data_IF_292634205432
#
_entry.id   IF_292634205432
#
_cell.length_a   1.000
_cell.length_b   1.000
_cell.length_c   1.000
_cell.angle_alpha   90.00
_cell.angle_beta   90.00
_cell.angle_gamma   90.00
#
_symmetry.space_group_name_H-M   'P 1'
#
loop_
_entity.id
_entity.type
_entity.pdbx_description
1 polymer ?
#
# COMPACT_ATOMS: atom_id res chain seq x y z
N UNK A 1 9.66 -4.02 5.85
CA UNK A 1 8.07 -3.73 6.25
C UNK A 1 7.04 -4.28 7.78
N UNK A 2 7.44 -5.90 7.83
CA UNK A 2 7.11 -6.87 8.15
C UNK A 2 7.67 -6.36 10.02
N UNK A 3 8.44 -5.55 10.36
CA UNK A 3 8.44 -4.86 11.55
C UNK A 3 8.13 -4.29 11.99
N UNK A 4 7.27 -3.60 10.84
CA UNK A 4 6.41 -2.39 12.05
C UNK A 4 4.93 -2.40 12.51
N UNK A 5 4.59 -3.57 11.99
CA UNK A 5 3.54 -4.20 13.06
C UNK A 5 3.68 -4.57 14.51
N UNK A 6 4.56 -5.14 14.45
CA UNK A 6 4.89 -5.38 16.38
C UNK A 6 5.80 -4.72 16.85
N UNK A 7 6.18 -3.62 16.31
CA UNK A 7 6.67 -2.38 16.89
C UNK A 7 5.73 -1.25 17.34
N UNK A 8 4.24 -1.68 16.88
CA UNK A 8 3.40 -0.91 17.43
C UNK A 8 2.27 -1.52 18.49
N UNK A 9 2.21 -2.88 18.10
CA UNK A 9 1.28 -3.85 18.62
C UNK A 9 1.62 -3.76 20.18
N UNK A 10 -0.06 -3.64 21.03
CA UNK A 10 0.46 -2.89 22.50
C UNK A 10 0.82 -1.65 22.63
N UNK A 11 0.71 -0.74 22.09
CA UNK A 11 1.57 0.46 22.29
C UNK A 11 0.11 1.70 21.44
N UNK A 12 -0.60 0.83 20.90
CA UNK A 12 -1.51 1.35 19.79
C UNK A 12 -3.09 0.94 19.95
N UNK A 13 -4.42 1.34 19.90
CA UNK A 13 -5.57 0.90 19.64
C UNK A 13 -5.64 -0.58 18.62
N UNK A 14 -6.34 -1.42 18.66
CA UNK A 14 -6.07 -2.56 17.75
C UNK A 14 -6.12 -2.49 16.24
N UNK A 15 -7.60 -1.30 16.02
CA UNK A 15 -7.87 -0.89 14.97
C UNK A 15 -6.84 0.11 14.03
N UNK A 16 -5.74 0.38 14.96
CA UNK A 16 -4.72 1.21 13.63
C UNK A 16 -3.88 -0.01 13.91
N UNK A 17 -3.36 -1.20 14.04
CA UNK A 17 -2.86 -2.16 13.95
C UNK A 17 -3.63 -2.86 12.70
N UNK A 18 -4.82 -3.29 12.97
CA UNK A 18 -5.45 -3.58 11.82
C UNK A 18 -5.06 -2.79 10.18
N UNK A 19 -5.48 -1.32 10.82
CA UNK A 19 -5.07 -0.59 9.34
C UNK A 19 -4.17 -0.85 8.63
N UNK A 20 -2.68 -0.94 9.24
CA UNK A 20 -1.54 -1.00 8.89
C UNK A 20 -1.24 -2.20 8.27
N UNK A 21 -1.84 -3.30 9.03
CA UNK A 21 -1.82 -4.32 8.64
C UNK A 21 -2.77 -4.61 6.84
N UNK A 22 -3.76 -4.53 7.02
CA UNK A 22 -4.30 -4.49 6.11
C UNK A 22 -4.02 -3.59 4.78
N UNK A 23 -3.41 -2.68 4.83
CA UNK A 23 -2.55 -1.71 3.57
C UNK A 23 -1.16 -2.10 3.29
N UNK A 24 -0.54 -2.65 4.63
CA UNK A 24 0.48 -3.95 4.36
C UNK A 24 0.04 -4.69 3.00
N UNK A 25 -0.50 -5.62 3.26
CA UNK A 25 -0.97 -6.96 2.91
C UNK A 25 -1.82 -6.28 1.44
N UNK A 26 -2.23 -5.17 1.03
CA UNK A 26 -2.55 -4.43 -0.14
C UNK A 26 -1.05 -4.49 -0.81
N UNK A 27 -0.49 -3.64 -0.12
CA UNK A 27 0.94 -3.38 -0.61
C UNK A 27 2.02 -4.58 -1.34
N UNK A 28 1.99 -5.35 -0.03
CA UNK A 28 2.25 -7.11 -0.55
C UNK A 28 1.97 -7.74 -1.84
N UNK A 29 0.26 -7.69 -1.37
CA UNK A 29 -0.01 -8.55 -2.87
C UNK A 29 0.16 -7.72 -3.91
N UNK A 30 -0.32 -6.51 -4.08
CA UNK A 30 0.52 -5.66 -5.49
C UNK A 30 1.58 -5.83 -6.12
N UNK A 31 2.67 -6.04 -5.14
CA UNK A 31 4.23 -6.57 -5.55
C UNK A 31 4.41 -7.58 -5.90
N UNK A 32 3.47 -8.54 -6.33
CA UNK A 32 3.34 -10.08 -6.59
C UNK A 32 4.70 -9.83 -8.25
N UNK A 33 5.04 -10.65 -8.40
CA UNK A 33 5.55 -11.46 -10.01
C UNK A 33 4.28 -11.61 -10.47
N UNK A 34 3.42 -12.49 -10.15
CA UNK A 34 2.31 -13.25 -10.97
C UNK A 34 1.00 -12.50 -9.88
N UNK A 35 -0.08 -12.07 -10.72
CA UNK A 35 -1.30 -11.63 -10.21
C UNK A 35 -2.00 -12.38 -11.12
N UNK A 36 -2.81 -13.48 -10.60
CA UNK A 36 -4.27 -14.44 -10.89
C UNK A 36 -4.86 -13.67 -10.30
N UNK A 37 -6.45 -14.14 -11.21
CA UNK A 37 -7.76 -13.83 -10.84
C UNK A 37 -7.98 -13.71 -8.83
N UNK A 38 -7.42 -14.99 -8.45
CA UNK A 38 -7.86 -15.03 -6.96
C UNK A 38 -6.87 -14.25 -6.47
N UNK A 39 -5.51 -13.54 -6.94
CA UNK A 39 -4.67 -12.61 -5.82
C UNK A 39 -5.50 -11.39 -6.40
N UNK A 40 -6.29 -10.84 -7.83
CA UNK A 40 -7.03 -9.82 -7.38
C UNK A 40 -8.07 -10.32 -5.95
N UNK A 41 -9.01 -11.14 -6.04
CA UNK A 41 -9.80 -11.00 -5.45
C UNK A 41 -8.88 -10.88 -3.78
N UNK A 42 -8.19 -11.55 -3.25
CA UNK A 42 -7.05 -11.52 -2.17
C UNK A 42 -6.58 -9.48 -2.70
N UNK A 43 -6.34 -9.04 -3.21
CA UNK A 43 -6.14 -8.01 -3.28
C UNK A 43 -7.22 -7.17 -2.96
N UNK A 44 -8.46 -6.83 -3.92
CA UNK A 44 -9.71 -6.10 -3.36
C UNK A 44 -10.14 -6.25 -2.23
N UNK A 45 -9.99 -7.42 -1.21
CA UNK A 45 -10.43 -7.97 0.26
C UNK A 45 -9.45 -7.09 0.97
N UNK A 46 -8.06 -6.72 0.78
CA UNK A 46 -7.27 -6.33 1.82
C UNK A 46 -7.66 -4.37 1.75
N UNK A 47 -7.88 -4.42 0.30
CA UNK A 47 -8.18 -2.76 0.26
C UNK A 47 -9.95 -2.83 1.01
N UNK A 48 -10.76 -3.69 1.09
CA UNK A 48 -12.22 -3.50 1.72
C UNK A 48 -11.83 -3.22 3.71
N UNK A 49 -10.32 -4.73 3.76
CA UNK A 49 -10.23 -4.00 5.29
C UNK A 49 -9.73 -2.94 5.87
N UNK A 50 -8.83 -2.61 4.58
CA UNK A 50 -8.36 -1.26 4.65
C UNK A 50 -9.29 0.08 4.70
N UNK A 51 -10.38 0.14 4.07
CA UNK A 51 -11.39 1.07 4.43
C UNK A 51 -12.06 1.09 5.45
N UNK A 52 -12.31 -0.28 5.83
CA UNK A 52 -13.04 -0.65 6.80
C UNK A 52 -12.28 0.21 8.17
N UNK A 53 -11.04 -0.72 8.79
CA UNK A 53 -9.98 0.24 9.95
C UNK A 53 -9.58 1.66 9.58
N UNK A 54 -9.57 2.41 8.27
CA UNK A 54 -9.08 3.54 8.66
C UNK A 54 -10.50 4.29 9.17
N UNK A 55 -11.57 4.30 9.20
CA UNK A 55 -12.42 5.08 9.36
C UNK A 55 -12.31 5.40 11.15
N UNK A 56 -11.39 4.51 11.57
CA UNK A 56 -11.21 4.68 13.42
C UNK A 56 -10.41 5.91 12.93
N UNK A 57 -9.63 6.38 12.45
CA UNK A 57 -9.41 7.44 12.59
C UNK A 57 -9.74 8.64 12.52
N UNK A 58 -10.81 8.50 11.65
CA UNK A 58 -12.26 9.80 11.98
C UNK A 58 -12.64 10.01 13.05
N UNK A 59 -13.34 8.46 13.32
CA UNK A 59 -14.10 8.32 15.32
C UNK A 59 -13.10 8.97 15.93
N UNK A 60 -11.39 9.17 15.84
CA UNK A 60 -10.73 9.95 16.81
C UNK A 60 -10.41 11.18 16.68
N UNK A 61 -11.04 11.92 15.42
CA UNK A 61 -10.66 12.97 15.20
C UNK A 61 -9.23 13.35 14.72
N UNK A 62 -8.66 12.04 14.40
CA UNK A 62 -7.05 12.76 13.61
C UNK A 62 -7.28 12.83 12.32
N UNK A 63 -8.20 12.23 11.50
CA UNK A 63 -8.39 12.63 9.96
C UNK A 63 -9.56 13.16 9.87
N UNK A 64 -10.02 14.50 9.14
CA UNK A 64 -11.12 14.96 8.54
C UNK A 64 -11.69 14.03 6.97
N UNK A 65 -11.24 13.71 6.07
CA UNK A 65 -10.96 13.17 5.12
C UNK A 65 -9.89 12.24 4.84
N UNK A 66 -9.90 11.46 3.45
CA UNK A 66 -8.85 10.71 3.24
C UNK A 66 -8.68 10.31 1.34
N UNK A 67 -8.72 11.94 1.42
CA UNK A 67 -8.29 12.51 0.05
C UNK A 67 -6.96 12.29 -0.18
N UNK A 68 -6.15 11.53 0.16
CA UNK A 68 -5.07 11.24 -0.34
C UNK A 68 -4.48 10.54 -1.26
N UNK A 69 -3.76 11.47 -2.37
CA UNK A 69 -3.70 10.73 -3.86
C UNK A 69 -3.05 9.15 -4.04
N UNK A 70 -2.53 8.73 -2.81
CA UNK A 70 -1.79 7.51 -2.66
C UNK A 70 -2.84 6.73 -2.47
N UNK A 71 -3.86 7.02 -1.65
CA UNK A 71 -4.56 6.20 -1.11
C UNK A 71 -6.26 5.90 -1.82
N UNK A 72 -6.15 7.04 -2.92
CA UNK A 72 -7.37 6.76 -3.64
C UNK A 72 -6.85 5.97 -5.40
N UNK A 73 -5.38 6.11 -5.10
CA UNK A 73 -5.09 5.12 -6.20
C UNK A 73 -5.26 3.86 -6.42
N UNK A 74 -5.20 3.32 -4.83
CA UNK A 74 -5.45 1.78 -4.72
C UNK A 74 -6.70 1.13 -5.16
N UNK A 75 -7.99 1.73 -5.40
CA UNK A 75 -8.91 0.96 -5.99
C UNK A 75 -8.49 0.77 -7.20
N UNK A 76 -7.94 1.95 -7.85
CA UNK A 76 -7.61 1.44 -9.34
C UNK A 76 -6.92 0.71 -9.79
N UNK A 77 -6.11 -0.12 -8.83
CA UNK A 77 -5.02 -1.31 -8.76
C UNK A 77 -5.59 -2.44 -9.35
N UNK A 78 -6.87 -3.13 -9.09
CA UNK A 78 -7.37 -4.61 -10.04
C UNK A 78 -7.76 -4.28 -11.10
N UNK A 79 -8.42 -2.82 -11.59
CA UNK A 79 -8.59 -2.64 -12.69
C UNK A 79 -7.29 -2.78 -14.12
N UNK A 80 -6.57 -1.76 -13.36
CA UNK A 80 -5.42 -1.51 -14.03
C UNK A 80 -3.73 -2.62 -14.11
N UNK A 81 -4.44 -3.59 -13.26
CA UNK A 81 -3.45 -4.89 -13.20
C UNK A 81 -4.13 -5.78 -14.42
N UNK A 82 -5.20 -6.11 -14.71
CA UNK A 82 -6.30 -6.10 -15.95
C UNK A 82 -5.80 -5.62 -16.73
N UNK A 83 -5.48 -4.60 -17.17
CA UNK A 83 -5.29 -3.69 -18.32
C UNK A 83 -3.88 -4.26 -18.77
N UNK A 84 -2.90 -3.88 -17.66
CA UNK A 84 -1.47 -3.73 -18.32
C UNK A 84 -0.59 -4.63 -17.78
N UNK A 85 -1.20 -5.71 -16.50
CA UNK A 85 -0.31 -6.96 -16.12
C UNK A 85 0.23 -6.42 -14.49
N UNK A 86 0.93 -7.58 -14.06
CA UNK A 86 1.29 -7.22 -12.85
C UNK A 86 2.42 -6.04 -12.80
N UNK A 87 2.52 -5.12 -11.55
CA UNK A 87 3.44 -3.91 -11.67
C UNK A 87 4.74 -4.37 -11.19
N UNK A 88 5.13 -5.84 -11.08
CA UNK A 88 6.22 -6.17 -11.07
C UNK A 88 7.69 -5.75 -9.93
N UNK A 89 6.94 -4.93 -9.46
CA UNK A 89 8.01 -3.65 -8.17
C UNK A 89 8.25 -2.65 -8.53
N UNK A 90 8.12 -2.52 -10.10
CA UNK A 90 8.53 -1.29 -10.86
C UNK A 90 8.21 0.14 -10.16
N UNK A 91 9.06 0.80 -9.52
CA UNK A 91 8.68 2.20 -9.60
C UNK A 91 9.45 3.32 -9.12
N UNK A 92 9.29 4.77 -9.38
CA UNK A 92 10.13 5.75 -9.69
C UNK A 92 11.22 5.64 -8.97
N UNK A 93 11.64 4.59 -7.62
CA UNK A 93 12.96 4.79 -6.82
C UNK A 93 13.88 4.01 -7.79
N UNK A 94 13.71 3.10 -8.94
CA UNK A 94 14.34 2.45 -9.91
C UNK A 94 15.52 3.58 -10.66
N UNK A 95 14.53 4.45 -11.21
CA UNK A 95 15.25 5.58 -11.89
C UNK A 95 15.29 6.82 -11.21
N UNK A 96 14.62 7.12 -9.63
CA UNK A 96 15.84 7.94 -8.62
C UNK A 96 17.32 7.21 -8.36
N UNK A 97 17.27 5.78 -8.42
CA UNK A 97 18.57 5.69 -7.89
C UNK A 97 19.50 5.84 -8.76
N UNK A 98 19.32 5.56 -10.28
CA UNK A 98 20.19 5.98 -11.59
C UNK A 98 20.22 7.69 -11.09
N UNK A 99 19.12 8.31 -11.51
CA UNK A 99 19.13 9.75 -11.25
C UNK A 99 20.59 10.39 -10.37
N UNK A 100 20.47 9.97 -8.80
CA UNK A 100 21.49 10.36 -7.63
C UNK A 100 22.96 9.69 -8.33
N UNK A 101 23.15 8.74 -8.95
CA UNK A 101 24.27 7.73 -9.04
C UNK A 101 24.85 9.22 -10.37
N UNK A 102 24.23 9.83 -11.74
CA UNK A 102 24.55 10.73 -12.29
C UNK A 102 25.01 12.13 -12.29
N UNK A 103 23.74 12.70 -11.42
CA UNK A 103 24.03 13.77 -10.26
C UNK A 103 25.37 13.35 -9.60
N UNK A 104 25.56 12.97 -8.65
CA UNK A 104 26.08 12.64 -7.52
C UNK A 104 27.94 12.08 -7.62
N UNK A 105 28.23 11.35 -8.84
CA UNK A 105 29.28 10.91 -9.49
C UNK A 105 29.37 11.67 -10.70
N UNK A 106 29.05 12.84 -11.39
CA UNK A 106 29.68 12.92 -13.05
C UNK A 106 30.94 13.11 -12.58
N UNK A 107 31.38 12.02 -13.76
CA UNK A 107 32.46 12.06 -14.15
C UNK A 107 33.79 11.87 -13.41
#
# INVERSE_FOLDING_TARGET
MKVYIAAIEGHVPCDIVHTFRAFLEFCYIARRNVIMESVLEELNDALQWFYHYREFFKMVEVATTFSLPCQHSMKHYVELIRQFGAPNGLCSSMTENKHIRAVKKPY
#
